data_IF_379565655339
#
_entry.id   IF_379565655339
#
_cell.length_a   1.000
_cell.length_b   1.000
_cell.length_c   1.000
_cell.angle_alpha   90.00
_cell.angle_beta   90.00
_cell.angle_gamma   90.00
#
_symmetry.space_group_name_H-M   'P 1'
#
loop_
_entity.id
_entity.type
_entity.pdbx_description
1 polymer ?
#
# COMPACT_ATOMS: atom_id res chain seq x y z
N UNK A 1 0.02 14.51 24.19
CA UNK A 1 -0.36 13.11 23.92
C UNK A 1 0.28 12.21 22.93
N UNK A 2 0.57 11.61 23.03
CA UNK A 2 1.28 10.62 21.61
C UNK A 2 0.34 9.52 21.26
N UNK A 3 -0.33 9.93 20.51
CA UNK A 3 -1.15 8.61 19.39
C UNK A 3 -0.41 7.51 19.41
N UNK A 4 -0.85 6.51 19.54
CA UNK A 4 -0.60 4.76 20.06
C UNK A 4 -0.71 4.29 18.55
N UNK A 5 -0.26 3.88 17.88
CA UNK A 5 -0.37 3.14 16.33
C UNK A 5 -0.73 1.53 16.89
N UNK A 6 -1.51 1.27 16.62
CA UNK A 6 -1.94 -0.38 16.75
C UNK A 6 -0.32 -0.87 15.95
N UNK A 7 -0.95 -2.34 16.85
CA UNK A 7 0.24 -3.46 16.68
C UNK A 7 0.36 -3.93 15.04
N UNK A 8 -1.06 -4.12 14.08
CA UNK A 8 -1.12 -4.05 13.12
C UNK A 8 -0.34 -2.95 11.95
N UNK A 9 -0.85 -2.05 12.26
CA UNK A 9 -0.28 -0.35 11.40
C UNK A 9 1.41 -0.75 11.45
N UNK A 10 2.14 -1.03 12.96
CA UNK A 10 3.14 -0.88 13.19
C UNK A 10 4.00 -1.63 12.46
N UNK A 11 2.88 -2.85 12.35
CA UNK A 11 4.10 -4.17 11.59
C UNK A 11 4.14 -4.04 10.05
N UNK A 12 3.35 -3.47 9.53
CA UNK A 12 3.09 -2.74 8.11
C UNK A 12 3.72 -1.83 8.05
N UNK A 13 4.20 -0.42 8.51
CA UNK A 13 4.95 0.23 7.93
C UNK A 13 6.65 0.07 8.46
N UNK A 14 6.92 -0.73 9.24
CA UNK A 14 8.15 -1.42 9.73
C UNK A 14 8.50 -2.64 9.30
N UNK A 15 7.81 -3.02 7.81
CA UNK A 15 7.74 -4.06 7.27
C UNK A 15 9.62 -4.37 6.85
N UNK A 16 10.05 -5.60 6.48
CA UNK A 16 11.49 -5.61 6.87
C UNK A 16 12.25 -5.10 5.13
N UNK A 17 10.98 -5.24 4.05
CA UNK A 17 11.22 -4.97 2.48
C UNK A 17 11.03 -3.16 2.37
N UNK A 18 10.67 -2.85 3.73
CA UNK A 18 10.31 -1.40 3.31
C UNK A 18 11.64 -0.70 3.98
N UNK A 19 11.99 -1.14 4.86
CA UNK A 19 13.06 -0.75 5.82
C UNK A 19 14.22 -0.68 4.76
N UNK A 20 14.51 -2.17 4.50
CA UNK A 20 15.88 -2.17 3.33
C UNK A 20 15.65 -1.32 2.47
N UNK A 21 14.60 -1.08 1.47
CA UNK A 21 14.79 -0.77 0.78
C UNK A 21 14.59 1.14 0.84
N UNK A 22 14.75 1.61 2.39
CA UNK A 22 14.92 2.84 3.04
C UNK A 22 13.81 3.74 2.68
N UNK A 23 12.42 3.25 2.00
CA UNK A 23 11.51 4.39 1.93
C UNK A 23 10.71 5.07 2.59
N UNK A 24 10.37 6.08 1.87
CA UNK A 24 10.00 7.17 2.58
C UNK A 24 9.17 7.28 3.54
N UNK A 25 8.36 8.75 4.27
CA UNK A 25 7.03 8.15 5.33
C UNK A 25 6.16 7.88 4.20
N UNK A 26 6.08 9.06 3.08
CA UNK A 26 5.09 9.08 1.87
C UNK A 26 4.92 7.38 1.06
N UNK A 27 6.25 6.66 1.40
CA UNK A 27 5.87 5.33 0.74
C UNK A 27 5.53 4.10 1.74
N UNK A 28 5.58 4.59 2.89
CA UNK A 28 5.12 3.92 4.09
C UNK A 28 3.36 4.12 3.98
N UNK A 29 3.17 5.11 4.10
CA UNK A 29 1.81 5.76 4.38
C UNK A 29 1.06 5.33 3.36
N UNK A 30 1.46 5.10 1.51
CA UNK A 30 1.16 4.32 0.60
C UNK A 30 0.76 2.99 0.90
N UNK A 31 2.22 2.55 1.30
CA UNK A 31 1.70 0.96 2.03
C UNK A 31 0.54 0.59 2.62
N UNK A 32 0.72 1.37 3.94
CA UNK A 32 -0.61 1.15 4.79
C UNK A 32 -1.72 1.26 4.42
N UNK A 33 -2.05 2.00 3.38
CA UNK A 33 -3.57 2.40 2.96
C UNK A 33 -3.97 1.49 1.85
N UNK A 34 -2.59 0.79 1.02
CA UNK A 34 -2.79 -0.47 0.20
C UNK A 34 -3.59 -1.63 0.90
N UNK A 35 -2.69 -1.86 2.47
CA UNK A 35 -3.01 -2.75 2.76
C UNK A 35 -4.06 -2.71 4.00
N UNK A 36 -5.26 -1.46 3.98
CA UNK A 36 -6.54 -1.60 3.99
C UNK A 36 -7.50 -1.97 2.81
N UNK A 37 -7.06 -1.58 1.91
CA UNK A 37 -7.62 -1.55 0.73
C UNK A 37 -7.24 -3.28 -0.38
N UNK A 38 -6.74 -3.56 0.53
CA UNK A 38 -5.92 -5.72 0.06
C UNK A 38 -6.95 -6.53 0.76
N UNK A 39 -7.47 -7.24 -0.25
CA UNK A 39 -8.57 -8.55 -0.18
C UNK A 39 -7.78 -9.57 0.96
N UNK A 40 -7.98 -10.51 1.74
CA UNK A 40 -7.17 -12.07 2.23
C UNK A 40 -6.83 -12.70 0.97
N UNK A 41 -6.58 -12.48 -0.15
CA UNK A 41 -5.54 -13.23 -1.14
C UNK A 41 -5.12 -11.45 -1.61
N UNK A 42 -4.33 -11.04 -1.38
CA UNK A 42 -3.48 -10.00 -1.41
C UNK A 42 -3.97 -8.92 -2.95
N UNK A 43 -4.51 -9.09 -2.76
CA UNK A 43 -5.30 -8.30 -4.78
C UNK A 43 -5.81 -7.04 -3.81
N UNK A 44 -5.57 -5.67 -4.69
CA UNK A 44 -5.45 -4.52 -4.77
C UNK A 44 -7.09 -4.48 -4.46
N UNK A 45 -7.96 -3.33 -3.90
CA UNK A 45 -9.30 -2.86 -4.32
C UNK A 45 -10.33 -4.18 -3.78
N UNK A 46 -11.31 -3.54 -3.57
CA UNK A 46 -12.46 -4.23 -3.00
C UNK A 46 -12.72 -5.41 -4.03
N UNK A 47 -12.65 -6.87 -3.91
CA UNK A 47 -13.10 -8.02 -4.60
C UNK A 47 -12.40 -7.92 -5.72
N UNK A 48 -10.83 -7.55 -5.35
CA UNK A 48 -9.95 -7.56 -6.95
C UNK A 48 -10.14 -6.07 -7.57
N UNK A 49 -11.32 -5.28 -7.86
CA UNK A 49 -11.70 -4.45 -8.56
C UNK A 49 -10.96 -2.72 -8.90
N UNK A 50 -9.27 -3.01 -8.79
CA UNK A 50 -8.81 -2.05 -8.08
C UNK A 50 -8.97 -0.76 -7.52
N UNK A 51 -7.97 0.18 -6.82
CA UNK A 51 -8.40 1.31 -6.09
C UNK A 51 -8.58 2.56 -7.22
N UNK A 52 -9.51 3.08 -7.21
CA UNK A 52 -9.49 4.32 -7.76
C UNK A 52 -8.87 5.56 -7.20
N UNK A 53 -7.81 6.14 -8.53
CA UNK A 53 -6.43 7.08 -8.04
C UNK A 53 -7.30 8.34 -7.35
N UNK A 54 -8.38 8.70 -7.59
CA UNK A 54 -9.01 9.96 -6.70
C UNK A 54 -8.93 9.83 -5.39
N UNK A 55 -9.73 8.42 -4.98
CA UNK A 55 -9.73 7.92 -3.62
C UNK A 55 -8.44 8.22 -3.09
N UNK A 56 -7.25 7.35 -3.59
CA UNK A 56 -6.08 7.14 -3.16
C UNK A 56 -5.25 8.55 -2.88
N UNK A 57 -5.45 9.23 -3.66
CA UNK A 57 -4.78 10.60 -3.53
C UNK A 57 -5.18 11.31 -2.25
N UNK A 58 -7.21 11.32 -2.25
CA UNK A 58 -6.99 11.53 -1.59
C UNK A 58 -6.71 11.30 0.05
N UNK A 59 -6.83 9.77 0.51
CA UNK A 59 -6.03 9.36 1.76
C UNK A 59 -4.51 9.81 1.56
N UNK A 60 -3.34 9.74 0.63
CA UNK A 60 -2.11 9.69 0.37
C UNK A 60 -2.28 11.51 -0.04
N UNK A 61 -1.79 12.22 0.55
CA UNK A 61 -1.59 13.54 0.13
C UNK A 61 -0.70 13.81 -0.63
N UNK A 62 -0.08 13.09 -1.90
CA UNK A 62 0.68 13.43 -3.22
C UNK A 62 -0.11 13.63 -4.22
N UNK A 63 1.07 14.51 -5.46
CA UNK A 63 0.19 14.93 -6.61
C UNK A 63 0.59 13.50 -7.58
N UNK A 64 -0.43 13.33 -8.44
CA UNK A 64 -0.02 11.91 -9.40
C UNK A 64 1.23 11.50 -10.12
N UNK A 65 1.49 12.46 -10.11
CA UNK A 65 3.00 11.98 -11.03
C UNK A 65 3.68 11.82 -9.74
N UNK A 66 4.06 12.33 -8.54
CA UNK A 66 4.55 11.99 -6.73
C UNK A 66 4.05 9.82 -6.59
N UNK A 67 2.75 9.66 -6.69
CA UNK A 67 1.85 8.68 -6.92
C UNK A 67 2.50 7.74 -7.05
N UNK A 68 2.93 7.89 -8.59
CA UNK A 68 3.71 6.94 -9.33
C UNK A 68 4.92 6.08 -9.18
N UNK A 69 6.01 7.19 -8.45
CA UNK A 69 7.17 7.04 -8.04
C UNK A 69 7.29 6.38 -6.79
N UNK A 70 6.07 6.75 -5.89
CA UNK A 70 5.37 5.32 -4.57
C UNK A 70 5.25 4.38 -4.85
N UNK A 71 4.77 3.85 -5.65
CA UNK A 71 4.03 2.59 -6.47
C UNK A 71 5.63 1.97 -6.88
N UNK A 72 5.75 2.93 -7.97
CA UNK A 72 7.59 2.41 -8.38
C UNK A 72 8.14 1.60 -7.27
N UNK A 73 8.72 2.77 -6.01
CA UNK A 73 9.21 2.30 -5.19
C UNK A 73 8.57 1.00 -4.32
N UNK A 74 7.21 0.42 -3.97
CA UNK A 74 6.73 -0.41 -3.47
C UNK A 74 7.33 -1.68 -4.44
N UNK A 75 7.32 -1.35 -5.65
CA UNK A 75 7.23 -2.41 -6.81
C UNK A 75 8.73 -2.93 -6.87
N UNK A 76 9.58 -1.80 -6.60
CA UNK A 76 11.01 -2.47 -6.39
C UNK A 76 11.34 -3.19 -5.12
N UNK A 77 11.01 -2.55 -3.93
CA UNK A 77 11.16 -3.14 -3.00
C UNK A 77 10.50 -4.38 -2.98
N UNK A 78 9.99 -4.92 -3.67
CA UNK A 78 8.93 -6.29 -3.90
C UNK A 78 7.87 -6.28 -2.84
N UNK A 79 7.30 -5.33 -2.40
CA UNK A 79 6.24 -4.94 -1.86
C UNK A 79 4.45 -5.43 -2.70
N UNK A 80 4.99 -4.54 -3.25
CA UNK A 80 3.59 -4.85 -4.55
C UNK A 80 4.21 -5.87 -6.02
N UNK A 81 3.25 -6.34 -6.46
CA UNK A 81 3.64 -7.08 -8.07
C UNK A 81 2.37 -6.91 -8.55
N UNK A 82 2.76 -7.12 -10.11
CA UNK A 82 1.23 -7.56 -11.13
C UNK A 82 0.95 -5.75 -11.06
N UNK A 83 1.72 -5.16 -10.79
CA UNK A 83 1.24 -3.20 -10.73
C UNK A 83 0.66 -2.88 -12.25
N UNK A 84 -0.56 -2.18 -11.86
CA UNK A 84 -0.79 -1.67 -13.44
C UNK A 84 -0.88 -0.58 -12.82
N UNK A 85 -0.78 1.14 -12.68
CA UNK A 85 -0.86 2.21 -12.75
C UNK A 85 -1.76 2.89 -14.12
N UNK A 86 -2.97 3.43 -13.45
CA UNK A 86 -3.26 4.12 -15.09
C UNK A 86 -3.72 5.31 -14.33
N UNK A 87 -4.60 6.33 -15.22
CA UNK A 87 -5.02 8.22 -15.18
C UNK A 87 -6.16 7.54 -13.88
N UNK A 88 -6.60 6.38 -13.77
CA UNK A 88 -8.11 6.89 -13.07
C UNK A 88 -8.00 5.55 -12.02
N UNK A 89 -7.00 4.50 -11.95
CA UNK A 89 -6.94 3.45 -11.23
C UNK A 89 -5.59 2.31 -11.38
N UNK A 90 -5.09 2.11 -9.72
CA UNK A 90 -4.18 1.42 -9.31
C UNK A 90 -4.69 -0.18 -9.44
N UNK A 91 -3.85 -1.14 -10.33
CA UNK A 91 -4.41 -2.56 -9.89
C UNK A 91 -3.03 -3.05 -9.26
N UNK A 92 -2.84 -3.99 -8.73
CA UNK A 92 -1.72 -5.02 -8.09
C UNK A 92 -1.94 -6.32 -6.94
N UNK A 93 -1.20 -6.43 -6.75
CA UNK A 93 -1.11 -7.40 -5.90
C UNK A 93 -0.02 -7.44 -4.61
N UNK A 94 -0.33 -7.45 -3.27
CA UNK A 94 0.59 -8.14 -2.21
C UNK A 94 1.82 -9.00 -2.48
N UNK A 95 2.98 -9.18 -2.35
CA UNK A 95 3.73 -10.09 -2.47
C UNK A 95 3.76 -11.34 -1.37
N UNK A 96 4.20 -12.31 -1.63
CA UNK A 96 3.79 -13.38 -0.54
C UNK A 96 3.96 -12.84 1.18
N UNK A 97 5.37 -12.55 1.13
CA UNK A 97 5.99 -11.80 2.09
C UNK A 97 5.09 -10.80 3.51
N UNK A 98 4.33 -10.56 2.57
CA UNK A 98 3.24 -9.29 2.77
C UNK A 98 2.06 -9.27 3.08
N UNK A 99 1.65 -10.79 2.46
CA UNK A 99 0.48 -11.34 2.43
C UNK A 99 -0.26 -11.41 4.03
N UNK A 100 0.73 -11.20 4.67
CA UNK A 100 0.13 -11.65 6.62
C UNK A 100 0.08 -9.88 7.39
N UNK A 101 0.02 -8.75 6.36
CA UNK A 101 -0.22 -7.54 6.47
C UNK A 101 -1.74 -7.19 6.04
N UNK A 102 -1.98 -7.66 5.79
CA UNK A 102 -3.66 -7.47 5.09
C UNK A 102 -4.42 -7.45 6.45
N UNK A 103 -5.11 -6.30 6.07
CA UNK A 103 -6.32 -5.27 6.94
C UNK A 103 -6.88 -6.43 7.86
N UNK A 104 -7.05 -7.39 9.30
CA UNK A 104 -7.64 -8.17 10.05
C UNK A 104 -9.57 -7.84 9.71
N UNK A 105 -9.84 -6.12 9.54
CA UNK A 105 -10.70 -6.28 9.40
C UNK A 105 -11.53 -5.48 8.19
N UNK A 106 -11.74 -6.98 7.63
CA UNK A 106 -13.09 -6.90 6.91
C UNK A 106 -13.79 -5.70 6.61
N UNK A 107 -13.89 -5.48 5.95
CA UNK A 107 -15.16 -4.19 4.92
C UNK A 107 -16.10 -5.47 4.24
#
# INVERSE_FOLDING_TARGET
>A
MRAKLSGWVQKVISDKKLRKAKTTADTRLLALTLATQTDASGILGPGGQAIALNALTAWVPVDSGELQHLVDQLTQADWLTDTALTDAQLTGQLTEGVLLLTCPLRA
#
